data_IF_670885821703
#
_entry.id   IF_670885821703
#
_cell.length_a   1.000
_cell.length_b   1.000
_cell.length_c   1.000
_cell.angle_alpha   90.00
_cell.angle_beta   90.00
_cell.angle_gamma   90.00
#
_symmetry.space_group_name_H-M   'P 1'
#
loop_
_entity.id
_entity.type
_entity.pdbx_description
1 polymer ?
#
# COMPACT_ATOMS: atom_id res chain seq x y z
N UNK A 1 11.18 -34.19 9.18
CA UNK A 1 11.51 -32.73 7.83
C UNK A 1 12.72 -32.33 7.91
N UNK A 2 13.15 -32.14 6.59
CA UNK A 2 14.77 -32.08 6.29
C UNK A 2 14.63 -30.47 6.11
N UNK A 3 15.35 -30.32 6.43
CA UNK A 3 16.19 -28.30 6.33
C UNK A 3 16.45 -27.99 4.95
N UNK A 4 17.38 -29.05 4.32
CA UNK A 4 17.91 -28.43 3.29
C UNK A 4 16.25 -28.74 1.94
N UNK A 5 16.09 -29.57 2.25
CA UNK A 5 14.81 -29.21 1.40
C UNK A 5 13.62 -27.92 1.76
N UNK A 6 13.23 -27.84 2.99
CA UNK A 6 12.77 -26.49 3.29
C UNK A 6 12.99 -25.29 3.05
N UNK A 7 14.54 -25.02 3.09
CA UNK A 7 15.23 -24.26 2.25
C UNK A 7 15.02 -23.78 0.83
N UNK A 8 14.80 -24.91 0.29
CA UNK A 8 14.92 -24.97 -1.02
C UNK A 8 13.71 -24.55 -1.36
N UNK A 9 12.60 -24.83 -0.87
CA UNK A 9 11.06 -24.60 -1.33
C UNK A 9 11.09 -22.81 -1.05
N UNK A 10 11.78 -22.58 0.13
CA UNK A 10 11.49 -21.07 0.39
C UNK A 10 12.10 -20.61 -0.21
N UNK A 11 13.41 -20.62 -0.94
CA UNK A 11 14.10 -20.05 -2.05
C UNK A 11 13.29 -19.98 -3.27
N UNK A 12 12.44 -21.05 -3.88
CA UNK A 12 11.99 -21.33 -4.89
C UNK A 12 10.68 -20.67 -4.81
N UNK A 13 9.74 -20.27 -3.63
CA UNK A 13 8.60 -19.48 -3.50
C UNK A 13 8.82 -18.36 -3.54
N UNK A 14 10.49 -17.30 -3.26
CA UNK A 14 11.20 -16.05 -3.15
C UNK A 14 11.07 -15.86 -4.51
N UNK A 15 11.58 -17.06 -5.34
CA UNK A 15 11.86 -16.45 -6.84
C UNK A 15 10.74 -16.23 -7.42
N UNK A 16 9.20 -16.83 -7.01
CA UNK A 16 8.25 -17.02 -7.89
C UNK A 16 7.96 -15.39 -7.61
N UNK A 17 7.73 -14.97 -6.08
CA UNK A 17 7.18 -13.86 -5.59
C UNK A 17 7.78 -12.41 -6.02
N UNK A 18 9.13 -12.89 -6.49
CA UNK A 18 10.10 -11.47 -7.17
C UNK A 18 9.58 -11.25 -8.67
N UNK A 19 8.57 -12.27 -9.22
CA UNK A 19 8.37 -11.65 -10.53
C UNK A 19 7.07 -10.94 -10.49
N UNK A 20 6.65 -9.63 -11.54
CA UNK A 20 6.02 -8.83 -11.29
C UNK A 20 4.20 -9.63 -11.34
N UNK A 21 3.73 -9.48 -10.98
CA UNK A 21 2.37 -9.41 -11.48
C UNK A 21 1.73 -9.26 -12.25
N UNK A 22 1.20 -9.71 -12.99
CA UNK A 22 0.97 -9.56 -14.50
C UNK A 22 -0.34 -9.95 -14.32
N UNK A 23 -1.54 -10.13 -12.93
CA UNK A 23 -2.96 -9.90 -13.22
C UNK A 23 -3.50 -8.63 -13.57
N UNK A 24 -4.47 -8.20 -13.75
CA UNK A 24 -5.30 -7.14 -14.09
C UNK A 24 -5.01 -6.53 -12.22
N UNK A 25 -5.27 -5.14 -12.43
CA UNK A 25 -5.41 -4.94 -11.12
C UNK A 25 -7.45 -4.84 -10.42
N UNK A 26 -7.20 -5.30 -9.97
CA UNK A 26 -8.25 -5.30 -8.63
C UNK A 26 -8.58 -4.49 -8.23
N UNK A 27 -10.12 -4.14 -7.29
CA UNK A 27 -10.59 -2.92 -7.15
C UNK A 27 -9.49 -2.96 -5.84
N UNK A 28 -9.35 -3.96 -4.98
CA UNK A 28 -8.53 -4.09 -3.43
C UNK A 28 -7.06 -3.64 -3.86
N UNK A 29 -6.67 -4.12 -5.19
CA UNK A 29 -4.93 -3.73 -5.80
C UNK A 29 -5.15 -2.30 -5.33
N UNK A 30 -5.95 -1.48 -6.78
CA UNK A 30 -6.04 0.06 -6.89
C UNK A 30 -6.19 0.30 -5.30
N UNK A 31 -7.12 0.28 -4.45
CA UNK A 31 -7.17 0.43 -3.00
C UNK A 31 -5.93 0.65 -2.24
N UNK A 32 -5.02 -0.64 -2.12
CA UNK A 32 -4.15 -0.87 -1.85
C UNK A 32 -2.65 0.29 -2.09
N UNK A 33 -2.53 0.30 -3.66
CA UNK A 33 -1.86 1.34 -4.03
C UNK A 33 -1.77 2.51 -4.20
N UNK A 34 -3.42 3.26 -3.58
CA UNK A 34 -3.72 4.51 -3.55
C UNK A 34 -3.40 4.39 -2.18
N UNK A 35 -3.86 3.56 -0.95
CA UNK A 35 -3.58 4.01 0.09
C UNK A 35 -1.73 4.27 0.62
N UNK A 36 -0.78 3.39 -0.25
CA UNK A 36 0.49 3.58 -0.05
C UNK A 36 0.54 4.95 -0.47
N UNK A 37 -0.07 6.07 -1.97
CA UNK A 37 0.52 6.62 -2.10
C UNK A 37 -0.19 7.75 -1.25
N UNK A 38 -0.82 7.79 -0.72
CA UNK A 38 -1.69 8.48 0.51
C UNK A 38 -0.43 9.09 1.86
N UNK A 39 0.30 7.55 2.19
CA UNK A 39 0.66 7.59 3.12
C UNK A 39 2.37 7.87 2.74
N UNK A 40 2.74 7.98 1.42
CA UNK A 40 3.73 8.76 1.48
C UNK A 40 3.68 10.09 1.20
N UNK A 41 2.22 10.75 0.87
CA UNK A 41 2.28 12.16 0.46
C UNK A 41 1.42 12.78 1.67
N UNK A 42 1.02 12.61 3.12
CA UNK A 42 0.40 12.60 3.77
C UNK A 42 0.96 13.90 4.23
N UNK A 43 2.03 14.12 4.47
CA UNK A 43 3.16 15.33 4.79
C UNK A 43 3.07 16.59 4.25
N UNK A 44 2.68 16.18 2.63
CA UNK A 44 2.66 17.07 1.59
C UNK A 44 1.83 18.03 1.57
N UNK A 45 1.99 19.55 1.90
CA UNK A 45 0.59 20.46 1.95
C UNK A 45 -0.25 20.64 0.68
N UNK A 46 0.32 20.46 -0.59
CA UNK A 46 -0.14 20.38 -1.46
C UNK A 46 -1.31 19.02 -2.10
N UNK A 47 -0.79 17.71 -1.29
CA UNK A 47 -1.66 16.73 -1.28
C UNK A 47 -2.60 16.92 -0.48
N UNK A 48 -2.21 17.72 1.05
CA UNK A 48 -3.52 17.83 1.92
C UNK A 48 -4.44 18.55 1.27
N UNK A 49 -4.00 20.05 0.76
CA UNK A 49 -4.93 20.66 -0.31
C UNK A 49 -5.95 19.88 -1.22
N UNK A 50 -5.64 19.31 -2.23
CA UNK A 50 -6.25 18.42 -3.10
C UNK A 50 -7.12 17.57 -2.38
N UNK A 51 -6.92 16.64 -1.43
CA UNK A 51 -7.56 15.84 -0.50
C UNK A 51 -8.63 16.56 -0.08
N UNK A 52 -8.46 17.93 0.41
CA UNK A 52 -9.37 18.58 1.17
C UNK A 52 -10.57 19.16 0.05
N UNK A 53 -10.37 19.12 -1.15
CA UNK A 53 -11.32 19.47 -2.23
C UNK A 53 -11.94 18.42 -3.02
N UNK A 54 -11.80 17.17 -2.31
CA UNK A 54 -12.41 16.16 -2.88
C UNK A 54 -12.20 15.74 -4.06
N UNK A 55 -11.46 16.48 -4.85
CA UNK A 55 -11.00 15.67 -6.36
C UNK A 55 -10.98 14.20 -6.65
N UNK A 56 -10.81 13.45 -5.67
CA UNK A 56 -10.53 12.46 -5.52
C UNK A 56 -11.47 10.73 -5.54
N UNK A 57 -11.80 10.26 -5.93
CA UNK A 57 -13.17 9.46 -6.37
C UNK A 57 -13.23 8.40 -5.22
N UNK A 58 -13.41 9.47 -4.13
CA UNK A 58 -13.56 8.61 -3.21
C UNK A 58 -15.01 9.00 -2.34
N UNK A 59 -16.20 8.32 -2.23
CA UNK A 59 -17.33 8.71 -1.31
C UNK A 59 -16.58 9.57 0.04
N UNK A 60 -15.58 9.45 0.72
CA UNK A 60 -15.31 9.49 2.11
C UNK A 60 -14.10 10.08 2.26
N UNK A 61 -13.73 11.41 3.13
CA UNK A 61 -12.17 11.40 3.22
C UNK A 61 -11.70 10.62 4.02
N UNK A 62 -10.76 10.12 3.98
CA UNK A 62 -9.59 9.05 4.86
C UNK A 62 -9.62 10.09 5.74
N UNK A 63 -10.17 9.42 7.04
CA UNK A 63 -9.68 9.91 8.13
C UNK A 63 -8.42 9.47 8.71
N UNK A 64 -7.18 10.15 8.71
CA UNK A 64 -6.40 10.26 9.13
C UNK A 64 -6.28 10.59 10.91
N UNK A 65 -6.38 9.31 11.83
CA UNK A 65 -6.06 9.70 13.31
C UNK A 65 -4.32 10.41 12.85
N UNK A 66 -4.04 11.41 12.83
CA UNK A 66 -2.89 11.64 13.47
C UNK A 66 -2.14 11.77 14.81
N UNK A 67 -1.69 10.58 15.53
CA UNK A 67 -1.35 10.62 16.59
C UNK A 67 -1.08 11.92 17.00
N UNK A 68 -1.58 11.93 18.40
CA UNK A 68 -1.70 13.18 19.57
C UNK A 68 -0.06 13.42 19.42
N UNK A 69 0.29 14.87 18.97
CA UNK A 69 1.93 15.42 19.10
C UNK A 69 1.89 15.32 20.84
N UNK A 70 2.50 14.41 21.28
CA UNK A 70 3.23 14.74 22.67
C UNK A 70 3.99 16.17 22.81
N UNK A 71 3.16 16.49 23.76
CA UNK A 71 3.59 18.59 24.34
C UNK A 71 5.13 18.32 24.74
#
# INVERSE_FOLDING_TARGET
MDAEQTIAEIERLERIFAVPDKRPLSPSDIAAANQRHDKMLANSPWFRLWQSYGVCCRPQSTVFQLGEIES
#
